data_IF_381335666560
#
_entry.id   IF_381335666560
#
_cell.length_a   1.000
_cell.length_b   1.000
_cell.length_c   1.000
_cell.angle_alpha   90.00
_cell.angle_beta   90.00
_cell.angle_gamma   90.00
#
_symmetry.space_group_name_H-M   'P 1'
#
loop_
_entity.id
_entity.type
_entity.pdbx_description
1 polymer ?
#
# COMPACT_ATOMS: atom_id res chain seq x y z
N UNK A 1 -24.92 -10.42 22.86
CA UNK A 1 -25.17 -10.55 21.30
C UNK A 1 -23.56 -10.69 21.19
N UNK A 2 -23.44 -10.99 20.28
CA UNK A 2 -21.67 -11.04 19.36
C UNK A 2 -22.05 -10.35 18.43
N UNK A 3 -21.38 -9.60 18.03
CA UNK A 3 -21.14 -8.81 16.45
C UNK A 3 -19.49 -9.75 15.70
N UNK A 4 -19.54 -9.73 14.36
CA UNK A 4 -19.20 -10.10 13.27
C UNK A 4 -17.28 -8.92 13.45
N UNK A 5 -16.50 -9.09 13.62
CA UNK A 5 -15.34 -8.51 13.85
C UNK A 5 -15.24 -7.88 12.20
N UNK A 6 -14.76 -6.37 12.22
CA UNK A 6 -14.70 -5.62 10.93
C UNK A 6 -12.91 -5.76 10.69
N UNK A 7 -12.48 -6.12 9.44
CA UNK A 7 -11.18 -6.41 9.16
C UNK A 7 -10.81 -5.64 8.26
N UNK A 8 -9.98 -4.48 8.12
CA UNK A 8 -9.56 -3.43 6.91
C UNK A 8 -8.86 -4.04 5.98
N UNK A 9 -9.10 -4.38 5.23
CA UNK A 9 -8.42 -5.20 3.95
C UNK A 9 -7.60 -3.97 3.33
N UNK A 10 -6.29 -4.65 3.34
CA UNK A 10 -4.83 -3.97 2.94
C UNK A 10 -5.28 -2.21 3.67
N UNK A 11 -5.59 -2.23 4.87
CA UNK A 11 -6.41 -0.76 5.35
C UNK A 11 -7.06 -0.19 5.20
N UNK A 12 -8.34 -1.13 4.52
CA UNK A 12 -9.50 -0.27 3.92
C UNK A 12 -9.11 -0.04 2.35
N UNK A 13 -8.55 -0.84 1.78
CA UNK A 13 -8.34 -0.74 0.24
C UNK A 13 -9.48 0.05 -0.66
N UNK A 14 -10.64 -0.52 -0.61
CA UNK A 14 -12.00 0.22 -1.26
C UNK A 14 -12.15 1.46 -0.79
N UNK A 15 -11.57 2.82 0.05
CA UNK A 15 -11.93 3.68 0.57
C UNK A 15 -10.12 4.27 0.22
N UNK A 16 -8.74 3.44 1.11
CA UNK A 16 -7.93 4.36 1.00
C UNK A 16 -6.94 3.64 -0.02
N UNK A 17 -5.27 4.59 -0.08
CA UNK A 17 -4.40 3.69 -0.63
C UNK A 17 -3.87 2.78 -0.29
N UNK A 18 -3.92 1.55 -0.57
CA UNK A 18 -4.08 -0.21 0.08
C UNK A 18 -2.45 0.03 0.94
N UNK A 19 -2.53 -0.57 1.83
CA UNK A 19 -1.10 -1.29 2.93
C UNK A 19 -0.16 0.12 2.88
N UNK A 20 -0.60 1.23 3.33
CA UNK A 20 -0.56 2.58 3.65
C UNK A 20 -0.36 3.00 4.56
N UNK A 21 0.25 3.75 6.49
CA UNK A 21 0.34 4.37 7.28
C UNK A 21 -1.20 5.01 7.60
N UNK A 22 -1.57 5.96 6.40
CA UNK A 22 -2.74 6.61 6.10
C UNK A 22 -3.86 5.90 6.03
N UNK A 23 -3.81 4.77 5.60
CA UNK A 23 -4.53 4.00 5.68
C UNK A 23 -4.89 3.08 7.01
N UNK A 24 -4.03 2.92 7.05
CA UNK A 24 -4.19 1.89 8.43
C UNK A 24 -4.67 3.02 9.72
N UNK A 25 -4.47 4.03 9.72
CA UNK A 25 -4.88 5.45 10.74
C UNK A 25 -6.06 5.63 10.29
N UNK A 26 -6.81 5.95 9.36
CA UNK A 26 -8.10 5.86 9.10
C UNK A 26 -9.34 4.74 9.46
N UNK A 27 -8.32 3.87 9.07
CA UNK A 27 -9.30 2.56 9.20
C UNK A 27 -9.74 2.27 10.92
N UNK A 28 -8.49 2.56 11.62
CA UNK A 28 -8.54 2.62 13.20
C UNK A 28 -9.66 3.93 13.18
N UNK A 29 -9.50 4.88 12.84
CA UNK A 29 -10.30 6.18 13.59
C UNK A 29 -11.94 5.48 13.08
N UNK A 30 -12.19 4.87 11.72
CA UNK A 30 -13.59 4.40 11.31
C UNK A 30 -14.32 3.67 12.11
N UNK A 31 -13.24 2.81 13.02
CA UNK A 31 -13.72 1.93 13.99
C UNK A 31 -13.89 0.60 13.79
N UNK A 32 -12.94 0.74 12.99
CA UNK A 32 -12.44 -1.55 12.60
C UNK A 32 -11.69 -1.85 13.55
N UNK A 33 -11.88 -3.46 13.77
CA UNK A 33 -11.81 -4.08 14.82
C UNK A 33 -10.45 -4.41 14.65
N UNK A 34 -10.05 -4.77 13.37
CA UNK A 34 -8.58 -5.24 12.83
C UNK A 34 -8.53 -4.60 11.82
N UNK A 35 -6.56 -4.65 10.79
CA UNK A 35 -6.39 -4.34 10.11
C UNK A 35 -5.31 -5.70 9.11
N UNK A 36 -5.95 -5.93 7.86
CA UNK A 36 -4.97 -7.07 7.38
C UNK A 36 -4.10 -6.58 6.57
N UNK A 37 -3.15 -7.02 6.63
CA UNK A 37 -1.93 -6.28 5.93
C UNK A 37 -1.16 -7.53 5.05
N UNK A 38 -0.39 -7.45 4.19
CA UNK A 38 1.14 -8.16 3.64
C UNK A 38 2.22 -7.74 3.74
N UNK A 39 3.34 -8.29 3.95
CA UNK A 39 4.49 -8.01 3.93
C UNK A 39 5.52 -8.88 3.59
N UNK A 40 6.46 -8.43 3.20
CA UNK A 40 7.88 -8.81 1.98
C UNK A 40 9.10 -8.56 2.88
N UNK A 41 10.10 -9.53 2.55
CA UNK A 41 11.27 -9.56 3.58
C UNK A 41 12.23 -8.89 2.76
N UNK A 42 12.57 -7.52 2.73
CA UNK A 42 13.56 -6.68 1.56
C UNK A 42 15.02 -7.53 1.36
N UNK A 43 15.78 -6.86 0.81
CA UNK A 43 17.14 -7.38 0.50
C UNK A 43 17.91 -7.38 1.88
N UNK A 44 17.92 -6.13 2.07
CA UNK A 44 18.52 -5.75 3.83
C UNK A 44 17.61 -6.85 5.16
N UNK A 45 16.56 -7.04 4.92
CA UNK A 45 16.09 -7.81 6.22
C UNK A 45 14.92 -7.42 6.79
N UNK A 46 14.76 -6.22 6.16
CA UNK A 46 13.17 -5.24 6.50
C UNK A 46 12.41 -5.77 6.75
N UNK A 47 10.77 -6.04 7.15
CA UNK A 47 9.89 -6.54 6.53
C UNK A 47 9.17 -5.14 6.35
N UNK A 48 8.89 -5.37 4.80
CA UNK A 48 8.14 -4.13 4.07
C UNK A 48 6.67 -4.11 3.84
N UNK A 49 5.85 -3.24 3.94
CA UNK A 49 4.33 -3.78 4.10
C UNK A 49 3.65 -3.41 2.53
N UNK A 50 3.66 -4.21 1.80
CA UNK A 50 2.98 -4.09 0.67
C UNK A 50 2.12 -5.58 0.11
N UNK A 51 1.30 -5.63 -0.84
CA UNK A 51 0.56 -7.17 -1.08
C UNK A 51 1.32 -7.75 -2.34
N UNK A 52 1.66 -6.72 -3.52
CA UNK A 52 2.65 -7.47 -4.37
C UNK A 52 3.94 -7.51 -4.26
N UNK A 53 4.81 -8.98 -5.03
CA UNK A 53 6.23 -8.95 -4.80
C UNK A 53 7.12 -8.19 -5.24
N UNK A 54 6.49 -6.77 -6.26
CA UNK A 54 7.35 -5.40 -6.72
C UNK A 54 5.95 -4.54 -6.60
N UNK A 55 6.54 -3.27 -7.28
CA UNK A 55 5.34 -1.94 -7.07
C UNK A 55 5.13 -2.08 -8.71
N UNK A 56 4.19 -2.29 -8.50
CA UNK A 56 3.51 -2.18 -10.18
C UNK A 56 3.29 -0.62 -10.62
N UNK A 57 3.33 -0.73 -12.12
CA UNK A 57 2.36 0.82 -12.74
C UNK A 57 0.97 1.40 -12.22
N UNK A 58 0.44 0.38 -11.66
CA UNK A 58 -1.03 0.43 -11.32
C UNK A 58 -0.95 1.40 -10.61
N UNK A 59 0.25 1.48 -9.04
CA UNK A 59 -0.24 1.86 -7.79
C UNK A 59 1.12 1.95 -7.34
N UNK A 60 2.09 2.66 -8.23
CA UNK A 60 3.36 3.28 -8.01
C UNK A 60 3.89 4.33 -8.79
N UNK A 61 4.18 5.39 -8.21
CA UNK A 61 4.79 6.49 -9.18
C UNK A 61 5.99 6.63 -8.83
N UNK A 62 7.36 6.98 -9.38
CA UNK A 62 8.56 6.76 -9.34
C UNK A 62 9.22 8.32 -8.79
N UNK A 63 10.41 8.81 -8.52
CA UNK A 63 11.10 9.52 -7.97
C UNK A 63 10.80 11.05 -8.62
N UNK A 64 10.37 10.83 -9.85
CA UNK A 64 10.08 12.02 -10.99
C UNK A 64 9.05 12.15 -11.13
N UNK A 65 7.80 11.32 -10.17
CA UNK A 65 6.57 11.57 -10.10
C UNK A 65 5.51 10.76 -10.98
N UNK A 66 6.36 10.18 -12.17
CA UNK A 66 6.04 9.64 -13.33
C UNK A 66 4.85 8.50 -12.39
N UNK A 67 4.08 7.98 -13.52
CA UNK A 67 3.93 6.61 -13.32
C UNK A 67 5.11 5.46 -13.63
N UNK A 68 4.76 4.42 -13.46
CA UNK A 68 5.94 3.01 -13.28
C UNK A 68 5.39 2.87 -14.99
N UNK A 69 6.64 2.28 -16.11
CA UNK A 69 5.90 2.09 -17.11
C UNK A 69 6.24 0.25 -17.10
N UNK A 70 6.59 0.27 -16.09
CA UNK A 70 7.12 -1.37 -15.94
C UNK A 70 7.37 -1.62 -13.97
N UNK A 71 7.36 -2.84 -13.90
CA UNK A 71 7.42 -3.56 -12.73
C UNK A 71 8.75 -2.91 -12.09
N UNK A 72 8.60 -2.95 -10.89
CA UNK A 72 9.73 -2.80 -10.41
C UNK A 72 10.69 -3.44 -9.59
N UNK A 73 11.95 -3.48 -9.58
CA UNK A 73 12.79 -5.23 -9.31
C UNK A 73 11.81 -5.66 -8.19
N UNK A 74 11.96 -7.09 -7.87
CA UNK A 74 11.43 -7.42 -6.59
C UNK A 74 11.78 -7.11 -5.44
N UNK A 75 10.67 -6.71 -4.42
CA UNK A 75 11.21 -6.39 -3.00
C UNK A 75 11.54 -7.18 -2.32
N UNK A 76 12.21 -8.52 -2.80
CA UNK A 76 13.47 -9.00 -2.13
C UNK A 76 14.87 -8.62 -2.40
N UNK A 77 14.68 -7.83 -3.89
CA UNK A 77 15.86 -7.78 -4.64
C UNK A 77 16.23 -5.88 -3.89
N UNK A 78 15.63 -5.33 -3.59
CA UNK A 78 15.76 -4.18 -3.02
C UNK A 78 15.65 -4.00 -1.40
N UNK A 79 16.32 -2.49 -1.07
CA UNK A 79 16.65 -2.33 0.09
C UNK A 79 15.31 -1.92 0.26
N UNK A 80 15.32 -1.71 1.72
CA UNK A 80 14.26 -0.66 2.18
C UNK A 80 14.28 0.87 2.24
N UNK A 81 15.29 1.46 2.06
CA UNK A 81 15.69 2.77 1.62
C UNK A 81 15.30 2.98 0.50
N UNK A 82 15.71 2.63 -0.49
CA UNK A 82 15.14 2.19 -2.14
C UNK A 82 13.99 2.20 -2.34
N UNK A 83 13.33 1.39 -1.79
CA UNK A 83 11.63 1.67 -2.12
C UNK A 83 10.90 2.86 -1.50
N UNK A 84 11.35 3.53 -0.59
CA UNK A 84 11.25 4.97 0.06
C UNK A 84 11.15 6.12 -1.04
N UNK A 85 11.79 5.39 -2.53
CA UNK A 85 11.43 6.73 -3.69
C UNK A 85 10.35 6.33 -3.99
N UNK A 86 9.52 5.96 -4.04
CA UNK A 86 8.11 5.28 -4.67
C UNK A 86 6.85 6.63 -3.66
N UNK A 87 6.19 6.26 -4.74
CA UNK A 87 5.02 6.80 -3.86
C UNK A 87 3.53 6.25 -4.03
N UNK A 88 3.40 4.95 -3.20
CA UNK A 88 1.90 4.07 -3.36
C UNK A 88 0.79 5.35 -3.06
N UNK A 89 0.32 5.97 -2.82
CA UNK A 89 -0.72 6.36 -2.29
C UNK A 89 -1.82 6.97 -3.27
N UNK A 90 -1.73 6.72 -4.47
CA UNK A 90 -2.69 7.06 -5.58
C UNK A 90 -2.68 5.71 -6.49
N UNK A 91 -3.65 5.23 -7.02
CA UNK A 91 -4.18 4.13 -8.82
C UNK A 91 -4.06 5.36 -9.56
N UNK A 92 -3.40 4.33 -10.46
CA UNK A 92 -3.33 5.05 -11.84
C UNK A 92 -4.91 5.06 -12.48
N UNK A 93 -5.10 6.35 -12.54
CA UNK A 93 -6.80 6.05 -12.96
C UNK A 93 -7.32 5.12 -14.15
N UNK A 94 -6.71 4.81 -15.28
CA UNK A 94 -6.47 4.82 -16.22
C UNK A 94 -6.44 2.58 -16.33
N UNK A 95 -5.65 2.50 -15.39
CA UNK A 95 -5.56 1.36 -14.96
C UNK A 95 -6.90 0.28 -14.88
N UNK A 96 -7.03 -1.51 -14.94
CA UNK A 96 -8.11 -1.90 -14.95
C UNK A 96 -7.97 -2.25 -12.95
N UNK A 97 -6.82 -1.89 -12.64
CA UNK A 97 -6.89 -2.32 -10.90
C UNK A 97 -7.39 -1.10 -10.34
N UNK A 98 -7.24 0.14 -10.80
CA UNK A 98 -8.60 1.39 -10.41
C UNK A 98 -9.68 1.44 -10.14
N UNK A 99 -10.17 0.67 -11.03
CA UNK A 99 -12.06 0.21 -11.61
C UNK A 99 -12.75 -0.63 -10.88
N UNK A 100 -11.37 -1.19 -9.66
CA UNK A 100 -12.12 -2.29 -8.67
C UNK A 100 -12.13 -1.45 -7.56
N UNK A 101 -11.70 0.02 -7.53
CA UNK A 101 -11.88 0.52 -6.11
C UNK A 101 -12.12 2.29 -6.44
N UNK A 102 -13.20 2.35 -7.17
CA UNK A 102 -13.68 3.28 -7.64
C UNK A 102 -14.10 4.63 -6.35
N UNK A 103 -14.30 4.31 -5.03
CA UNK A 103 -14.48 5.41 -4.18
C UNK A 103 -12.93 5.96 -3.80
N UNK A 104 -12.01 5.01 -3.80
CA UNK A 104 -10.63 5.00 -3.05
C UNK A 104 -10.25 6.46 -3.29
N UNK A 105 -10.03 7.41 -2.27
CA UNK A 105 -9.76 8.85 -2.01
C UNK A 105 -7.98 8.47 -1.80
N UNK A 106 -7.45 9.16 -2.83
CA UNK A 106 -5.85 9.16 -2.87
C UNK A 106 -5.46 10.08 -1.86
N UNK A 107 -4.23 9.30 -1.17
CA UNK A 107 -3.46 10.68 -0.42
C UNK A 107 -1.83 10.36 -0.80
N UNK A 108 -1.59 11.42 -1.72
CA UNK A 108 -0.32 11.54 -2.20
C UNK A 108 0.88 11.25 -0.75
N UNK A 109 2.38 11.55 -1.19
CA UNK A 109 3.51 11.02 -0.62
C UNK A 109 3.18 9.90 0.44
N UNK A 110 2.77 9.10 0.14
CA UNK A 110 2.70 7.59 1.02
C UNK A 110 3.54 6.48 0.37
N UNK A 111 4.33 6.63 1.45
CA UNK A 111 5.47 4.90 1.00
C UNK A 111 5.16 3.98 1.70
N UNK A 112 5.91 3.32 1.27
CA UNK A 112 6.11 1.16 2.19
C UNK A 112 6.55 1.47 3.38
N UNK A 113 5.53 1.29 4.40
CA UNK A 113 6.16 1.11 5.65
C UNK A 113 6.54 -0.07 6.23
N UNK A 114 7.40 0.51 7.06
CA UNK A 114 7.82 -0.79 7.67
C UNK A 114 6.74 -1.81 8.55
N UNK A 115 6.51 -3.14 8.78
CA UNK A 115 6.00 -3.55 9.35
C UNK A 115 5.96 -2.96 11.22
N UNK A 116 6.99 -3.03 11.75
CA UNK A 116 7.38 -2.02 13.09
C UNK A 116 6.70 -0.80 13.19
N UNK A 117 6.29 -0.09 12.61
CA UNK A 117 6.08 1.19 12.30
C UNK A 117 4.10 1.28 12.14
N UNK A 118 3.72 0.03 11.85
CA UNK A 118 2.01 -0.29 11.98
C UNK A 118 1.40 -0.12 13.13
#
# INVERSE_FOLDING_TARGET
MTYPLQVAHRGGAGLWPENTMAAFARAIDAGADGIELDVHLTRDGKLAVHHDESLKPAIARGPDGAWLVRPTPLLKDLTFAELQAYDIGRLRADARYAARYPEQTAIDDEHIPLLADV
#
